data_IF_091870245448
#
_entry.id   IF_091870245448
#
_cell.length_a   1.000
_cell.length_b   1.000
_cell.length_c   1.000
_cell.angle_alpha   90.00
_cell.angle_beta   90.00
_cell.angle_gamma   90.00
#
_symmetry.space_group_name_H-M   'P 1'
#
loop_
_entity.id
_entity.type
_entity.pdbx_description
1 polymer ?
#
# COMPACT_ATOMS: atom_id res chain seq x y z
N UNK A 1 1.31 0.49 17.52
CA UNK A 1 1.39 -0.76 17.57
C UNK A 1 2.17 -1.43 19.11
N UNK A 2 1.51 -1.60 20.06
CA UNK A 2 2.26 -1.61 21.77
C UNK A 2 3.53 -1.88 21.11
N UNK A 3 4.83 -2.04 21.37
CA UNK A 3 5.43 -2.09 21.73
C UNK A 3 5.62 -3.02 23.23
N UNK A 4 6.40 -4.15 23.24
CA UNK A 4 6.71 -5.03 24.68
C UNK A 4 6.56 -3.99 26.12
N UNK A 5 5.45 -4.20 26.48
CA UNK A 5 5.40 -2.68 27.54
C UNK A 5 6.36 -3.57 28.51
N UNK A 6 6.48 -4.57 29.19
CA UNK A 6 7.58 -5.33 30.15
C UNK A 6 9.06 -5.08 29.81
N UNK A 7 9.12 -4.65 28.12
CA UNK A 7 10.81 -4.82 27.93
C UNK A 7 11.68 -6.22 27.68
N UNK A 8 10.95 -7.23 28.21
CA UNK A 8 11.41 -8.93 27.70
C UNK A 8 11.74 -9.23 26.59
N UNK A 9 11.38 -8.62 25.28
CA UNK A 9 11.63 -8.96 24.08
C UNK A 9 12.50 -7.65 23.48
N UNK A 10 13.59 -7.06 24.10
CA UNK A 10 14.36 -5.60 23.47
C UNK A 10 14.39 -6.10 22.31
N UNK A 11 14.93 -7.24 21.94
CA UNK A 11 15.12 -7.30 19.91
C UNK A 11 14.13 -8.53 19.98
N UNK A 12 13.40 -8.63 20.15
CA UNK A 12 12.13 -9.79 19.67
C UNK A 12 11.47 -9.08 18.14
N UNK A 13 10.50 -10.19 17.79
CA UNK A 13 9.61 -9.73 16.76
C UNK A 13 8.74 -8.61 16.79
N UNK A 14 8.66 -7.74 16.04
CA UNK A 14 7.21 -6.84 16.30
C UNK A 14 6.41 -7.00 15.21
N UNK A 15 5.14 -6.97 15.65
CA UNK A 15 3.79 -7.59 14.87
C UNK A 15 3.80 -6.08 14.11
N UNK A 16 3.98 -6.15 12.47
CA UNK A 16 4.07 -5.31 11.39
C UNK A 16 2.62 -5.59 10.69
N UNK A 17 1.52 -4.40 10.66
CA UNK A 17 0.61 -4.91 9.45
C UNK A 17 1.00 -4.44 8.11
N UNK A 18 0.98 -5.30 7.10
CA UNK A 18 0.84 -5.30 5.44
C UNK A 18 0.37 -5.11 4.71
N UNK A 19 0.04 -4.35 3.89
CA UNK A 19 -0.80 -4.12 2.89
C UNK A 19 0.05 -4.96 1.43
N UNK A 20 -0.63 -5.64 1.12
CA UNK A 20 -0.45 -6.70 -0.36
C UNK A 20 -0.93 -6.12 -1.81
N UNK A 21 -1.94 -5.65 -1.80
CA UNK A 21 -2.34 -4.77 -2.71
C UNK A 21 -2.86 -3.40 -3.32
N UNK A 22 -1.80 -2.55 -3.47
CA UNK A 22 -2.16 -1.11 -3.37
C UNK A 22 -1.92 -0.69 -4.71
N UNK A 23 -2.64 0.26 -4.94
CA UNK A 23 -2.81 0.80 -6.61
C UNK A 23 -2.26 2.41 -6.38
N UNK A 24 -1.39 2.69 -7.44
CA UNK A 24 -1.32 4.24 -7.33
C UNK A 24 -1.99 4.87 -8.40
N UNK A 25 -1.81 6.16 -8.54
CA UNK A 25 -2.40 6.87 -9.61
C UNK A 25 -1.92 6.21 -11.17
N UNK A 26 -0.90 5.86 -11.24
CA UNK A 26 0.15 5.58 -12.18
C UNK A 26 -0.78 4.04 -12.71
N UNK A 27 -2.07 3.65 -12.33
CA UNK A 27 -2.82 2.58 -12.49
C UNK A 27 -3.94 3.63 -13.09
N UNK A 28 -4.59 3.16 -14.18
CA UNK A 28 -5.23 3.38 -15.21
C UNK A 28 -6.76 3.36 -14.40
N UNK A 29 -7.17 2.61 -13.29
CA UNK A 29 -8.32 2.40 -12.82
C UNK A 29 -8.37 2.83 -11.56
N UNK A 30 -7.38 3.33 -11.06
CA UNK A 30 -7.25 3.97 -9.80
C UNK A 30 -7.45 6.01 -10.08
N UNK A 31 -8.80 6.49 -8.99
CA UNK A 31 -8.46 7.60 -9.26
C UNK A 31 -8.40 8.71 -7.75
N UNK A 32 -7.48 9.35 -8.19
CA UNK A 32 -7.29 10.72 -7.16
C UNK A 32 -7.54 12.04 -7.54
N UNK A 33 -8.77 12.86 -7.38
CA UNK A 33 -9.07 14.28 -7.95
C UNK A 33 -8.64 15.27 -7.48
N UNK A 34 -7.72 15.19 -6.51
CA UNK A 34 -6.64 16.30 -5.89
C UNK A 34 -6.35 16.65 -6.47
N UNK A 35 -5.02 17.42 -5.72
CA UNK A 35 -3.93 18.24 -6.31
C UNK A 35 -3.02 16.95 -6.52
N UNK A 36 -2.45 17.05 -8.03
CA UNK A 36 -1.77 15.92 -8.22
C UNK A 36 -0.01 16.00 -7.30
N UNK A 37 0.16 16.74 -6.84
CA UNK A 37 1.32 17.22 -6.23
C UNK A 37 1.32 17.17 -4.82
N UNK A 38 -0.08 16.55 -4.18
CA UNK A 38 0.04 16.50 -3.13
C UNK A 38 -0.39 14.22 -3.01
N UNK A 39 -0.44 14.29 -4.14
CA UNK A 39 -0.83 12.54 -3.90
C UNK A 39 0.42 11.53 -3.64
N UNK A 40 1.65 11.72 -2.95
CA UNK A 40 2.46 11.38 -2.13
C UNK A 40 2.45 11.38 -0.82
N UNK A 41 2.10 12.68 -0.51
CA UNK A 41 1.65 13.09 0.76
C UNK A 41 0.95 12.33 1.57
N UNK A 42 -0.65 12.38 0.67
CA UNK A 42 -2.15 11.83 1.12
C UNK A 42 -2.04 10.08 1.25
N UNK A 43 -1.05 9.67 0.39
CA UNK A 43 -1.17 8.17 -0.16
C UNK A 43 -0.56 8.31 1.49
N UNK A 44 0.73 8.21 1.20
CA UNK A 44 1.41 8.03 2.60
C UNK A 44 0.84 8.33 4.03
N UNK A 45 0.24 9.35 4.30
CA UNK A 45 -0.94 9.70 5.30
C UNK A 45 -2.16 8.56 5.46
N UNK A 46 -2.44 8.42 4.42
CA UNK A 46 -3.31 7.43 4.41
C UNK A 46 -2.83 6.08 4.86
N UNK A 47 -2.04 5.65 4.58
CA UNK A 47 -1.41 3.92 5.11
C UNK A 47 -0.69 4.41 6.19
N UNK A 48 -0.24 5.25 7.18
CA UNK A 48 -0.31 5.90 8.17
C UNK A 48 -1.22 5.96 9.23
N UNK A 49 -2.48 6.68 9.00
CA UNK A 49 -3.51 6.14 9.36
C UNK A 49 -4.11 4.93 9.34
N UNK A 50 -4.10 4.10 8.50
CA UNK A 50 -4.63 2.43 8.59
C UNK A 50 -3.43 2.00 9.08
N UNK A 51 -2.04 2.14 9.95
CA UNK A 51 -1.54 1.26 10.43
C UNK A 51 -0.56 0.57 9.83
N UNK A 52 -1.17 1.04 8.63
CA UNK A 52 0.03 -0.32 7.16
C UNK A 52 1.33 0.15 7.74
N UNK A 53 2.52 -0.63 7.81
CA UNK A 53 4.04 -0.09 8.20
C UNK A 53 4.89 -1.04 6.93
N UNK A 54 3.90 -2.04 6.27
CA UNK A 54 4.14 -2.25 4.91
C UNK A 54 4.03 -2.31 3.80
N UNK A 55 4.10 -1.60 2.51
CA UNK A 55 3.14 -1.39 1.65
C UNK A 55 3.41 -1.54 0.57
N UNK A 56 2.89 -3.33 -0.41
CA UNK A 56 3.23 -3.45 -1.91
C UNK A 56 2.63 -2.64 -2.66
N UNK A 57 2.98 -2.19 -3.90
CA UNK A 57 2.22 -1.47 -4.74
C UNK A 57 1.88 -2.68 -5.97
N UNK A 58 1.00 -3.10 -6.49
CA UNK A 58 0.30 -4.06 -7.43
C UNK A 58 -0.86 -2.97 -8.32
N UNK A 59 -0.09 -1.69 -8.99
CA UNK A 59 -0.66 -1.74 -9.78
C UNK A 59 -1.53 -2.44 -11.22
N UNK A 60 -2.74 -2.48 -11.77
CA UNK A 60 -3.07 -3.50 -12.78
C UNK A 60 -1.63 -3.25 -14.10
N UNK A 61 -1.53 -3.95 -14.48
CA UNK A 61 -0.59 -4.05 -15.56
C UNK A 61 -2.44 -5.18 -16.65
N UNK A 62 -2.69 -4.38 -17.71
CA UNK A 62 -3.99 -5.64 -17.96
C UNK A 62 -3.27 -6.50 -18.73
N UNK A 63 -3.26 -7.84 -18.85
CA UNK A 63 -2.59 -8.39 -19.67
C UNK A 63 -3.93 -8.62 -20.35
N UNK A 64 -3.62 -7.90 -21.98
CA UNK A 64 -4.58 -8.57 -23.02
C UNK A 64 -4.11 -9.78 -23.26
N UNK A 65 -4.86 -10.92 -22.93
CA UNK A 65 -4.71 -12.02 -23.11
C UNK A 65 -5.58 -11.93 -25.15
N UNK A 66 -4.91 -12.15 -25.78
CA UNK A 66 -5.47 -12.23 -27.69
C UNK A 66 -5.98 -13.95 -27.55
N UNK A 67 -7.08 -13.72 -27.40
CA UNK A 67 -7.71 -15.47 -27.03
C UNK A 67 -7.60 -15.57 -28.76
N UNK A 68 -7.50 -14.91 -29.96
CA UNK A 68 -7.75 -15.01 -31.53
C UNK A 68 -8.86 -16.05 -31.97
N UNK A 69 -9.93 -15.67 -31.42
CA UNK A 69 -11.33 -16.32 -32.30
C UNK A 69 -12.12 -14.70 -32.46
N UNK A 70 -11.80 -14.92 -33.84
CA UNK A 70 -12.33 -14.55 -35.06
C UNK A 70 -13.84 -14.39 -34.93
#
# INVERSE_FOLDING_TARGET
MARDPDGIFQSGATWLRADFHLHTRADKEFRFTDNENEFTGRYVDALAKAGVGIGVITNHNKFEVDLGMN
#
